data_IF_918424785893
#
_entry.id   IF_918424785893
#
_cell.length_a   1.000
_cell.length_b   1.000
_cell.length_c   1.000
_cell.angle_alpha   90.00
_cell.angle_beta   90.00
_cell.angle_gamma   90.00
#
_symmetry.space_group_name_H-M   'P 1'
#
loop_
_entity.id
_entity.type
_entity.pdbx_description
1 polymer ?
#
# COMPACT_ATOMS: atom_id res chain seq x y z
N UNK A 1 4.34 -19.26 -24.42
CA UNK A 1 4.36 -18.23 -23.90
C UNK A 1 2.73 -17.40 -23.86
N UNK A 2 1.71 -17.20 -23.06
CA UNK A 2 0.73 -16.37 -23.37
C UNK A 2 -0.44 -15.86 -22.06
N UNK A 3 -0.35 -16.89 -21.03
CA UNK A 3 -1.61 -16.73 -20.04
C UNK A 3 -0.62 -15.68 -18.79
N UNK A 4 0.20 -15.98 -18.45
CA UNK A 4 1.12 -15.16 -17.04
C UNK A 4 2.06 -14.09 -17.32
N UNK A 5 1.52 -14.18 -18.96
CA UNK A 5 2.35 -12.13 -19.02
C UNK A 5 1.32 -11.13 -19.41
N UNK A 6 -0.37 -11.83 -19.90
CA UNK A 6 -1.23 -10.61 -19.95
C UNK A 6 -1.71 -10.73 -18.10
N UNK A 7 -2.22 -12.03 -17.21
CA UNK A 7 -2.20 -11.62 -16.00
C UNK A 7 -1.43 -10.62 -15.53
N UNK A 8 -0.17 -10.32 -15.78
CA UNK A 8 0.86 -9.30 -14.77
C UNK A 8 0.59 -7.98 -15.70
N UNK A 9 0.18 -8.19 -17.00
CA UNK A 9 -0.20 -6.52 -17.67
C UNK A 9 -1.50 -6.05 -17.01
N UNK A 10 -2.64 -7.17 -16.64
CA UNK A 10 -4.04 -6.71 -15.97
C UNK A 10 -3.52 -6.26 -14.80
N UNK A 11 -2.65 -7.13 -13.84
CA UNK A 11 -2.61 -6.85 -12.51
C UNK A 11 -1.65 -5.29 -12.89
N UNK A 12 -0.53 -5.10 -13.53
CA UNK A 12 0.12 -3.83 -13.77
C UNK A 12 -0.89 -2.48 -13.89
N UNK A 13 -2.10 -3.09 -14.57
CA UNK A 13 -2.98 -1.25 -15.06
C UNK A 13 -3.60 -1.47 -13.98
N UNK A 14 -4.25 -2.28 -13.56
CA UNK A 14 -4.92 -2.39 -12.09
C UNK A 14 -4.16 -1.65 -10.73
N UNK A 15 -2.90 -2.24 -11.18
CA UNK A 15 -2.20 -1.65 -10.05
C UNK A 15 -1.85 -0.02 -10.36
N UNK A 16 -1.57 0.58 -11.66
CA UNK A 16 -1.31 1.80 -11.91
C UNK A 16 -2.71 2.65 -11.96
N UNK A 17 -3.86 2.41 -11.85
CA UNK A 17 -5.40 3.14 -11.38
C UNK A 17 -5.76 2.71 -9.99
N UNK A 18 -5.20 1.87 -8.86
CA UNK A 18 -5.15 2.07 -7.75
C UNK A 18 -4.01 3.20 -7.37
N UNK A 19 -3.01 2.80 -7.93
CA UNK A 19 -2.11 4.19 -7.36
C UNK A 19 -2.91 5.42 -7.79
N UNK A 20 -3.39 5.48 -8.80
CA UNK A 20 -3.87 7.39 -9.47
C UNK A 20 -5.13 7.22 -8.56
N UNK A 21 -6.09 6.16 -8.23
CA UNK A 21 -7.38 6.37 -7.06
C UNK A 21 -6.84 7.06 -5.82
N UNK A 22 -6.00 5.99 -4.94
CA UNK A 22 -5.80 6.35 -4.21
C UNK A 22 -4.64 7.66 -3.94
N UNK A 23 -4.14 8.46 -4.91
CA UNK A 23 -3.62 9.71 -4.91
C UNK A 23 -5.04 10.74 -4.59
N UNK A 24 -6.19 10.49 -5.97
CA UNK A 24 -6.83 11.47 -6.04
C UNK A 24 -8.13 11.66 -4.99
N UNK A 25 -8.63 10.55 -4.28
CA UNK A 25 -9.87 9.94 -3.88
C UNK A 25 -9.27 10.24 -2.14
N UNK A 26 -8.51 11.24 -1.83
CA UNK A 26 -8.16 11.61 -0.45
C UNK A 26 -8.39 10.67 0.50
N UNK A 27 -8.27 9.28 0.15
CA UNK A 27 -7.99 8.73 1.04
C UNK A 27 -7.50 8.21 2.41
N UNK A 28 -6.38 8.58 2.20
CA UNK A 28 -4.82 9.09 3.14
C UNK A 28 -5.46 9.77 4.36
N UNK A 29 -6.60 10.92 4.28
CA UNK A 29 -7.41 12.01 4.79
C UNK A 29 -7.89 11.69 5.44
N UNK A 30 -8.73 10.27 4.82
CA UNK A 30 -10.13 9.57 5.43
C UNK A 30 -9.71 8.55 6.85
N UNK A 31 -8.70 7.79 6.24
CA UNK A 31 -7.97 6.72 6.81
C UNK A 31 -6.98 7.55 8.25
N UNK A 32 -6.36 8.40 7.93
CA UNK A 32 -6.32 9.45 9.18
C UNK A 32 -6.76 9.73 9.90
N UNK A 33 -7.94 10.78 9.78
CA UNK A 33 -9.33 10.75 10.56
C UNK A 33 -9.79 9.75 11.26
N UNK A 34 -10.08 8.10 10.99
CA UNK A 34 -10.45 7.03 11.15
C UNK A 34 -9.09 6.16 12.17
N UNK A 35 -8.11 6.57 11.98
CA UNK A 35 -7.11 6.17 12.68
C UNK A 35 -6.01 6.77 13.98
N UNK A 36 -6.57 8.24 13.78
CA UNK A 36 -5.72 9.42 14.72
C UNK A 36 -6.16 9.34 15.99
N UNK A 37 -7.59 8.68 16.36
CA UNK A 37 -6.98 8.27 17.78
C UNK A 37 -6.71 6.94 17.78
N UNK A 38 -6.39 5.80 17.06
CA UNK A 38 -5.75 4.94 17.18
C UNK A 38 -4.10 4.72 18.06
N UNK A 39 -3.67 4.48 19.08
CA UNK A 39 -2.44 4.42 19.68
C UNK A 39 -1.21 3.51 18.72
N UNK A 40 -1.76 2.20 17.58
CA UNK A 40 -1.22 1.97 17.17
C UNK A 40 -0.27 2.94 15.90
N UNK A 41 -1.24 3.59 15.11
CA UNK A 41 -0.19 4.68 13.80
C UNK A 41 1.04 4.93 14.61
N UNK A 42 0.69 5.70 15.80
CA UNK A 42 1.19 6.55 16.97
C UNK A 42 2.97 5.81 17.07
N UNK A 43 2.54 4.60 17.87
CA UNK A 43 3.47 3.32 17.77
C UNK A 43 4.05 3.20 17.00
N UNK A 44 3.94 3.40 16.05
CA UNK A 44 4.81 3.09 14.99
C UNK A 44 6.06 3.87 14.21
N UNK A 45 5.14 5.16 14.63
CA UNK A 45 6.20 6.19 13.98
C UNK A 45 7.11 6.64 14.92
N UNK A 46 6.97 6.11 16.26
CA UNK A 46 7.87 6.38 17.75
C UNK A 46 9.09 5.34 17.07
N UNK A 47 8.64 4.31 17.12
CA UNK A 47 9.57 3.14 16.82
C UNK A 47 10.27 3.24 15.44
N UNK A 48 10.04 4.38 14.28
CA UNK A 48 11.35 4.66 13.15
C UNK A 48 11.15 5.77 13.61
N UNK A 49 11.15 6.73 14.88
CA UNK A 49 11.77 8.39 15.35
C UNK A 49 11.39 9.21 14.40
N UNK A 50 10.08 8.86 13.88
CA UNK A 50 9.43 9.87 12.92
C UNK A 50 8.50 11.00 13.61
N UNK A 51 8.86 12.06 13.70
CA UNK A 51 8.15 13.18 14.12
C UNK A 51 6.43 12.73 13.98
N UNK A 52 5.91 12.83 15.18
CA UNK A 52 4.22 12.80 15.19
C UNK A 52 3.72 13.56 14.68
N UNK A 53 3.79 13.94 13.42
CA UNK A 53 3.26 15.18 12.22
C UNK A 53 2.13 14.35 11.81
N UNK A 54 0.48 15.28 11.17
CA UNK A 54 -0.04 15.27 10.45
C UNK A 54 0.17 14.62 8.90
N UNK A 55 0.88 15.58 8.84
CA UNK A 55 2.04 14.93 7.55
C UNK A 55 2.61 13.68 7.27
N UNK A 56 3.53 13.68 8.52
CA UNK A 56 3.81 12.06 8.35
C UNK A 56 3.72 11.28 8.63
N UNK A 57 2.22 11.10 9.32
CA UNK A 57 1.51 10.07 9.64
C UNK A 57 0.52 10.05 8.18
N UNK A 58 0.60 10.92 7.46
CA UNK A 58 -0.47 10.24 5.83
C UNK A 58 0.75 9.70 5.38
N UNK A 59 2.03 10.44 5.40
CA UNK A 59 3.06 9.57 4.33
C UNK A 59 3.28 8.21 4.91
N UNK A 60 3.19 7.67 5.99
CA UNK A 60 3.34 6.94 6.79
C UNK A 60 2.29 5.78 6.33
N UNK A 61 1.13 6.26 5.90
CA UNK A 61 -0.43 5.08 5.56
C UNK A 61 -0.11 5.19 4.34
N UNK A 62 0.58 6.46 3.45
CA UNK A 62 0.59 5.83 1.99
C UNK A 62 1.88 4.85 1.89
N UNK A 63 2.75 4.91 2.64
CA UNK A 63 4.25 3.68 2.32
C UNK A 63 3.77 2.54 3.10
N UNK A 64 3.06 2.36 4.41
CA UNK A 64 2.68 1.27 4.33
C UNK A 64 1.55 0.45 3.38
N UNK A 65 0.77 1.43 2.73
CA UNK A 65 -0.43 0.46 1.55
C UNK A 65 0.98 0.61 0.38
N UNK A 66 1.60 1.54 0.12
CA UNK A 66 2.53 0.97 -1.01
C UNK A 66 3.66 -0.57 -0.77
N UNK A 67 3.84 -0.77 0.55
CA UNK A 67 4.45 -1.30 1.02
C UNK A 67 3.99 -2.84 0.95
N UNK A 68 2.56 -2.82 1.65
CA UNK A 68 1.43 -4.17 1.60
C UNK A 68 1.24 -4.70 0.36
N UNK A 69 0.96 -3.67 -0.92
CA UNK A 69 1.06 -3.85 -1.96
C UNK A 69 2.06 -4.55 -2.80
N UNK A 70 3.00 -4.05 -2.72
CA UNK A 70 4.17 -4.75 -3.10
C UNK A 70 4.59 -6.07 -2.75
N UNK A 71 3.92 -6.28 -1.47
CA UNK A 71 4.37 -7.54 -0.24
C UNK A 71 2.88 -8.58 -1.12
N UNK A 72 1.61 -8.11 -1.51
CA UNK A 72 0.75 -9.33 -2.24
C UNK A 72 1.27 -9.19 -3.83
N UNK A 73 1.82 -8.15 -4.25
CA UNK A 73 2.18 -8.64 -5.91
C UNK A 73 3.80 -9.65 -5.84
N UNK A 74 4.28 -9.62 -4.59
CA UNK A 74 5.50 -10.69 -4.41
C UNK A 74 5.53 -12.02 -4.58
N UNK A 75 4.34 -11.95 -3.11
CA UNK A 75 3.57 -13.15 -2.61
C UNK A 75 2.54 -13.76 -4.09
N UNK A 76 2.24 -12.90 -4.77
CA UNK A 76 1.14 -13.67 -6.24
C UNK A 76 2.07 -14.19 -7.00
N UNK A 77 3.26 -13.72 -7.53
CA UNK A 77 4.31 -13.96 -7.93
C UNK A 77 4.99 -15.44 -7.84
N UNK A 78 5.44 -15.12 -6.33
CA UNK A 78 5.70 -16.64 -5.46
C UNK A 78 4.83 -17.81 -6.01
N UNK A 79 3.53 -17.55 -5.53
CA UNK A 79 2.44 -18.44 -5.60
C UNK A 79 2.12 -19.03 -7.50
N UNK A 80 2.39 -18.08 -8.94
CA UNK A 80 2.36 -18.76 -9.78
C UNK A 80 3.81 -19.30 -10.25
N UNK A 81 4.86 -19.08 -9.47
CA UNK A 81 6.11 -19.96 -9.76
C UNK A 81 6.37 -21.46 -9.16
N UNK A 82 5.68 -21.08 -7.78
CA UNK A 82 6.39 -22.64 -7.17
C UNK A 82 4.70 -22.87 -7.20
N UNK A 83 3.60 -22.72 -7.95
CA UNK A 83 2.65 -23.78 -8.08
C UNK A 83 2.44 -24.22 -9.63
N UNK A 84 3.60 -24.50 -10.44
CA UNK A 84 4.06 -24.95 -11.44
C UNK A 84 4.90 -26.09 -11.08
#
# INVERSE_FOLDING_TARGET
MRVDKILLVIFALTWFFLCIDSRRSGWDEHAYEQFKNSCKIWFWLDTFHVARTRQNCLRFIRATWAALLVAVSASTIAVLIWGR
#
